data_IF_175061689588
#
_entry.id   IF_175061689588
#
_cell.length_a   1.000
_cell.length_b   1.000
_cell.length_c   1.000
_cell.angle_alpha   90.00
_cell.angle_beta   90.00
_cell.angle_gamma   90.00
#
_symmetry.space_group_name_H-M   'P 1'
#
loop_
_entity.id
_entity.type
_entity.pdbx_description
1 polymer ?
#
# COMPACT_ATOMS: atom_id res chain seq x y z
N UNK A 1 7.43 2.72 -22.44
CA UNK A 1 6.40 1.60 -21.28
C UNK A 1 6.65 0.82 -21.88
N UNK A 2 6.72 -0.47 -20.93
CA UNK A 2 6.34 -2.15 -21.51
C UNK A 2 5.36 -2.58 -20.37
N UNK A 3 4.50 -3.47 -20.88
CA UNK A 3 3.41 -4.71 -20.97
C UNK A 3 3.73 -5.93 -20.79
N UNK A 4 3.62 -6.25 -19.54
CA UNK A 4 4.11 -7.59 -19.28
C UNK A 4 2.92 -8.55 -18.99
N UNK A 5 2.60 -9.83 -19.66
CA UNK A 5 2.26 -10.96 -19.28
C UNK A 5 2.48 -11.80 -18.13
N UNK A 6 1.92 -11.28 -16.66
CA UNK A 6 2.39 -12.34 -15.45
C UNK A 6 2.89 -13.78 -15.78
N UNK A 7 1.77 -14.56 -16.38
CA UNK A 7 2.17 -16.14 -16.40
C UNK A 7 2.91 -16.50 -17.80
N UNK A 8 2.81 -15.75 -18.95
CA UNK A 8 3.76 -16.04 -19.85
C UNK A 8 5.34 -15.17 -20.15
N UNK A 9 5.11 -14.12 -18.98
CA UNK A 9 6.58 -13.18 -19.14
C UNK A 9 6.38 -12.17 -20.60
N UNK A 10 5.79 -12.39 -21.36
CA UNK A 10 5.71 -11.95 -22.75
C UNK A 10 5.63 -10.70 -22.38
N UNK A 11 6.30 -9.52 -23.37
CA UNK A 11 6.56 -8.11 -23.43
C UNK A 11 6.33 -7.90 -24.61
N UNK A 12 5.69 -6.67 -24.02
CA UNK A 12 5.21 -5.91 -25.52
C UNK A 12 5.47 -4.65 -24.96
N UNK A 13 6.63 -3.90 -25.46
CA UNK A 13 7.51 -2.23 -25.27
C UNK A 13 7.40 -1.01 -26.33
N UNK A 14 7.17 -0.12 -26.30
CA UNK A 14 6.79 0.74 -26.86
C UNK A 14 8.58 1.55 -27.52
N UNK A 15 9.36 0.54 -27.33
CA UNK A 15 10.40 1.13 -28.15
C UNK A 15 11.23 0.09 -27.42
N UNK A 16 12.92 0.21 -28.46
CA UNK A 16 13.42 -0.81 -28.13
C UNK A 16 14.38 -1.16 -27.33
N UNK A 17 15.25 -1.89 -26.91
CA UNK A 17 16.14 -1.67 -25.61
C UNK A 17 17.37 -1.22 -25.72
N UNK A 18 18.34 -0.63 -25.46
CA UNK A 18 19.50 -1.08 -25.36
C UNK A 18 21.16 -2.09 -25.88
N UNK A 19 20.13 -3.45 -25.45
CA UNK A 19 20.99 -4.21 -25.57
C UNK A 19 20.61 -5.22 -26.59
N UNK A 20 19.45 -4.55 -27.15
CA UNK A 20 19.05 -5.87 -28.43
C UNK A 20 18.06 -7.18 -28.58
N UNK A 21 17.54 -7.05 -26.91
CA UNK A 21 16.60 -8.14 -26.67
C UNK A 21 15.27 -8.16 -27.00
N UNK A 22 14.70 -6.99 -27.07
CA UNK A 22 13.69 -6.81 -27.65
C UNK A 22 13.36 -6.94 -29.10
N UNK A 23 12.69 -6.98 -30.07
CA UNK A 23 12.53 -7.64 -31.50
C UNK A 23 11.50 -6.68 -32.21
N UNK A 24 11.28 -6.10 -33.00
CA UNK A 24 10.12 -5.21 -33.46
C UNK A 24 9.22 -5.79 -34.35
N UNK A 25 8.01 -5.80 -34.01
CA UNK A 25 6.95 -6.69 -34.35
C UNK A 25 5.64 -5.46 -34.18
N UNK A 26 5.22 -5.30 -35.45
CA UNK A 26 3.88 -5.21 -35.45
C UNK A 26 3.74 -3.62 -35.18
N UNK A 27 4.78 -3.26 -35.59
CA UNK A 27 4.67 -1.23 -34.81
C UNK A 27 5.25 -1.05 -33.41
N UNK A 28 5.47 -2.26 -32.59
CA UNK A 28 5.88 -2.49 -31.21
C UNK A 28 6.86 -3.28 -30.68
N UNK A 29 7.86 -3.72 -29.70
CA UNK A 29 9.09 -4.15 -29.46
C UNK A 29 8.45 -5.55 -28.67
N UNK A 30 8.41 -6.36 -28.92
CA UNK A 30 8.64 -7.79 -28.39
C UNK A 30 9.15 -8.78 -27.64
N UNK A 31 9.58 -9.12 -26.58
CA UNK A 31 10.36 -10.54 -25.81
C UNK A 31 9.57 -11.27 -25.01
N UNK A 32 10.40 -11.70 -23.89
CA UNK A 32 10.60 -12.30 -22.82
C UNK A 32 11.05 -11.98 -21.62
N UNK A 33 10.21 -11.55 -20.58
CA UNK A 33 10.93 -11.00 -19.57
C UNK A 33 11.58 -12.31 -18.55
N UNK A 34 13.05 -12.16 -18.14
CA UNK A 34 14.12 -12.96 -17.64
C UNK A 34 13.65 -13.67 -16.41
N UNK A 35 13.78 -14.87 -15.93
CA UNK A 35 12.79 -15.14 -14.61
C UNK A 35 13.39 -14.63 -13.39
N UNK A 36 14.66 -13.95 -13.37
CA UNK A 36 15.29 -13.35 -13.25
C UNK A 36 15.26 -11.41 -12.44
N UNK A 37 14.03 -11.49 -13.48
CA UNK A 37 13.30 -10.15 -13.06
C UNK A 37 12.14 -10.48 -12.28
N UNK A 38 11.43 -9.37 -11.68
CA UNK A 38 10.31 -9.36 -11.00
C UNK A 38 9.46 -8.65 -11.85
N UNK A 39 7.72 -8.98 -12.12
CA UNK A 39 6.48 -8.47 -12.42
C UNK A 39 5.83 -7.71 -11.87
N UNK A 40 6.03 -6.46 -11.82
CA UNK A 40 5.30 -5.16 -11.59
C UNK A 40 4.46 -4.30 -11.63
N UNK A 41 3.61 -3.46 -11.41
CA UNK A 41 3.58 -1.93 -11.86
C UNK A 41 4.43 -0.87 -11.06
N UNK A 42 5.71 -0.92 -11.94
CA UNK A 42 6.41 0.22 -11.53
C UNK A 42 7.32 1.00 -12.45
N UNK A 43 7.95 1.61 -12.47
CA UNK A 43 9.43 2.35 -13.06
C UNK A 43 10.98 0.94 -12.60
N UNK A 44 11.02 0.67 -13.88
CA UNK A 44 12.33 -0.62 -13.57
C UNK A 44 13.24 -0.50 -14.60
N UNK A 45 14.62 0.10 -14.07
CA UNK A 45 15.49 0.03 -14.77
C UNK A 45 16.03 -1.21 -15.65
N UNK A 46 15.67 -1.94 -17.02
CA UNK A 46 16.06 -2.81 -17.71
C UNK A 46 16.82 -3.19 -18.42
N UNK A 47 18.03 -3.86 -19.80
CA UNK A 47 17.94 -3.17 -21.07
C UNK A 47 18.99 -1.94 -20.99
N UNK A 48 19.18 -0.90 -20.16
CA UNK A 48 19.48 0.54 -20.53
C UNK A 48 19.19 1.27 -20.58
N UNK A 49 17.06 0.99 -20.19
CA UNK A 49 16.29 1.89 -20.07
C UNK A 49 15.33 1.94 -18.88
N UNK A 50 14.79 2.72 -18.39
CA UNK A 50 13.84 3.16 -17.40
C UNK A 50 12.29 2.87 -17.78
N UNK A 51 11.98 1.93 -17.54
CA UNK A 51 10.55 1.51 -18.00
C UNK A 51 9.25 1.83 -17.42
N UNK A 52 8.67 2.48 -17.77
CA UNK A 52 7.31 2.34 -16.94
C UNK A 52 6.70 0.75 -16.97
N UNK A 53 6.63 -0.02 -16.45
CA UNK A 53 6.18 -1.78 -16.43
C UNK A 53 4.49 -1.18 -16.00
N UNK A 54 4.06 -2.13 -16.21
CA UNK A 54 2.27 -2.45 -16.45
C UNK A 54 2.05 -3.85 -16.21
N UNK A 55 1.61 -4.58 -15.49
CA UNK A 55 0.96 -6.20 -15.54
C UNK A 55 0.26 -6.11 -16.57
N UNK A 56 -0.24 -7.10 -17.39
CA UNK A 56 -1.06 -6.97 -18.66
C UNK A 56 -1.87 -8.07 -18.33
N UNK A 57 -3.44 -8.49 -18.34
CA UNK A 57 -4.34 -7.87 -19.10
C UNK A 57 -3.91 -6.45 -17.81
N UNK A 58 -4.41 -4.96 -18.93
CA UNK A 58 -4.87 -3.74 -17.90
C UNK A 58 -6.64 -3.69 -17.89
N UNK A 59 -6.64 -2.70 -17.04
CA UNK A 59 -8.22 -3.18 -16.77
C UNK A 59 -9.40 -2.96 -17.86
N UNK A 60 -10.56 -3.36 -18.13
CA UNK A 60 -10.99 -3.05 -19.58
C UNK A 60 -11.92 -1.75 -19.10
N UNK A 61 -12.25 -1.33 -18.19
CA UNK A 61 -12.85 -0.19 -18.19
C UNK A 61 -11.85 0.78 -18.52
N UNK A 62 -12.31 1.64 -19.71
CA UNK A 62 -11.06 2.52 -20.48
C UNK A 62 -10.87 3.80 -19.70
N UNK A 63 -11.20 4.35 -18.66
CA UNK A 63 -10.77 5.56 -18.18
C UNK A 63 -9.89 4.78 -16.77
N UNK A 64 -10.17 3.85 -16.39
CA UNK A 64 -9.52 3.21 -15.38
C UNK A 64 -8.48 3.06 -15.95
N UNK A 65 -8.09 2.38 -17.05
CA UNK A 65 -7.17 2.52 -17.78
C UNK A 65 -6.21 3.50 -18.24
N UNK A 66 -7.02 4.10 -18.40
CA UNK A 66 -6.03 5.58 -19.04
C UNK A 66 -6.00 6.56 -17.21
N UNK A 67 -6.34 5.88 -16.00
CA UNK A 67 -5.72 6.71 -14.63
C UNK A 67 -4.51 5.89 -14.32
N UNK A 68 -4.34 4.52 -14.47
CA UNK A 68 -3.44 3.63 -13.96
C UNK A 68 -1.83 3.73 -15.19
N UNK A 69 -2.44 3.97 -16.69
CA UNK A 69 -1.01 4.28 -17.17
C UNK A 69 -0.66 5.78 -16.92
N UNK A 70 -1.67 6.74 -16.65
CA UNK A 70 -0.69 8.02 -16.29
C UNK A 70 -0.32 8.04 -14.98
N UNK A 71 -0.68 7.18 -14.03
CA UNK A 71 -0.68 7.02 -12.46
C UNK A 71 1.27 6.29 -12.67
N UNK A 72 1.26 5.47 -13.59
CA UNK A 72 2.63 4.96 -13.75
C UNK A 72 3.66 5.81 -14.36
N UNK A 73 3.10 6.28 -15.46
CA UNK A 73 3.86 7.50 -16.52
C UNK A 73 4.56 8.20 -15.84
N UNK A 74 3.88 8.78 -14.32
CA UNK A 74 3.92 9.76 -13.40
C UNK A 74 5.02 9.45 -12.24
N UNK A 75 5.24 8.23 -12.17
CA UNK A 75 6.34 7.61 -11.20
C UNK A 75 7.53 7.76 -11.34
N UNK A 76 7.59 7.43 -13.29
CA UNK A 76 8.66 7.64 -13.87
C UNK A 76 9.68 8.93 -13.82
N UNK A 77 8.93 10.16 -13.87
CA UNK A 77 8.86 10.99 -13.87
C UNK A 77 9.27 11.99 -12.46
N UNK A 78 8.49 11.54 -11.67
CA UNK A 78 8.57 12.02 -10.24
C UNK A 78 9.89 12.65 -9.71
N UNK A 79 10.50 11.57 -9.60
CA UNK A 79 12.10 11.95 -9.00
C UNK A 79 12.97 12.71 -9.83
N UNK A 80 12.22 13.31 -11.00
CA UNK A 80 13.09 14.63 -11.37
C UNK A 80 12.53 16.16 -11.43
N UNK A 81 10.84 16.01 -10.42
CA UNK A 81 10.41 17.29 -10.27
C UNK A 81 11.03 18.05 -8.52
N UNK A 82 12.20 17.04 -8.74
CA UNK A 82 12.66 18.14 -7.10
C UNK A 82 11.82 17.86 -5.92
N UNK A 83 10.71 17.14 -5.81
CA UNK A 83 9.98 16.66 -4.54
C UNK A 83 10.88 16.45 -3.57
N UNK A 84 10.54 17.43 -2.48
CA UNK A 84 11.01 16.65 -0.64
C UNK A 84 11.27 15.29 -0.73
N UNK A 85 12.42 14.65 -0.44
CA UNK A 85 12.36 13.04 0.06
C UNK A 85 11.77 12.85 0.80
N UNK A 86 10.30 12.32 1.24
CA UNK A 86 9.87 11.65 2.01
C UNK A 86 9.85 10.22 2.75
N UNK A 87 10.35 9.93 3.36
CA UNK A 87 10.20 8.56 4.48
C UNK A 87 9.07 8.30 4.01
N UNK A 88 9.08 6.87 3.63
CA UNK A 88 7.52 6.88 3.32
C UNK A 88 7.21 5.86 5.41
N UNK A 89 6.72 6.31 5.61
CA UNK A 89 5.79 5.60 7.70
C UNK A 89 5.30 4.49 7.07
N UNK A 90 5.14 3.91 8.41
CA UNK A 90 3.98 3.33 8.34
C UNK A 90 3.10 3.12 8.27
N UNK A 91 2.47 3.81 8.68
CA UNK A 91 0.62 4.81 8.44
C UNK A 91 -0.14 3.22 9.37
N UNK A 92 0.66 2.69 10.38
CA UNK A 92 0.47 1.99 10.78
C UNK A 92 -1.09 1.66 11.88
N UNK A 93 -1.65 3.50 12.19
CA UNK A 93 -2.99 3.85 12.75
C UNK A 93 -4.00 3.69 11.36
N UNK A 94 -3.98 3.56 10.57
CA UNK A 94 -4.42 3.18 9.36
C UNK A 94 -5.26 1.78 9.34
N UNK A 95 -4.42 1.12 10.67
CA UNK A 95 -5.30 -0.42 10.47
C UNK A 95 -5.92 -0.50 11.85
N UNK A 96 -5.62 0.75 12.74
CA UNK A 96 -6.38 0.56 14.13
C UNK A 96 -8.16 1.43 13.83
N UNK A 97 -8.94 0.56 14.88
CA UNK A 97 -10.14 1.70 14.96
C UNK A 97 -10.28 2.70 14.78
N UNK A 98 -9.83 3.65 15.16
CA UNK A 98 -9.83 5.07 15.00
C UNK A 98 -9.60 5.33 14.27
N UNK A 99 -8.01 5.27 13.54
CA UNK A 99 -7.64 5.74 12.50
C UNK A 99 -8.58 5.24 10.73
N UNK A 100 -9.19 4.52 10.96
CA UNK A 100 -10.00 3.73 9.74
C UNK A 100 -11.19 4.65 10.17
N UNK A 101 -11.66 4.32 11.29
CA UNK A 101 -13.25 5.60 11.64
C UNK A 101 -13.30 6.75 10.79
N UNK A 102 -12.32 8.22 11.23
CA UNK A 102 -11.50 8.94 11.03
C UNK A 102 -11.45 9.15 9.67
N UNK A 103 -10.85 7.99 9.06
CA UNK A 103 -9.91 8.09 7.00
C UNK A 103 -11.77 8.10 6.61
N UNK A 104 -12.51 7.10 7.00
CA UNK A 104 -13.78 7.23 6.35
C UNK A 104 -14.54 7.82 6.28
N UNK A 105 -15.02 8.46 7.11
CA UNK A 105 -15.62 10.42 7.59
C UNK A 105 -15.01 11.01 6.66
N UNK A 106 -13.61 11.28 6.87
CA UNK A 106 -12.88 11.72 5.96
C UNK A 106 -13.41 11.82 4.23
N UNK A 107 -13.10 10.78 3.69
CA UNK A 107 -13.47 10.02 2.32
C UNK A 107 -15.00 10.32 2.15
N UNK A 108 -16.04 9.78 2.83
CA UNK A 108 -17.51 10.42 2.57
C UNK A 108 -17.53 12.12 2.44
N UNK A 109 -16.60 12.60 3.42
CA UNK A 109 -16.82 14.29 3.24
C UNK A 109 -16.34 14.90 2.19
N UNK A 110 -15.17 14.22 1.87
CA UNK A 110 -14.27 14.54 0.73
C UNK A 110 -15.36 14.17 -0.57
N UNK A 111 -16.35 13.15 -0.72
CA UNK A 111 -17.09 12.73 -1.61
C UNK A 111 -18.03 13.92 -1.64
N UNK A 112 -18.57 13.75 -0.83
CA UNK A 112 -19.74 14.79 -0.44
C UNK A 112 -19.28 16.52 -0.90
N UNK A 113 -17.95 16.73 -0.62
CA UNK A 113 -17.59 17.99 -1.16
C UNK A 113 -16.94 17.91 -2.93
N UNK A 114 -16.46 16.66 -3.60
CA UNK A 114 -16.63 17.01 -4.92
C UNK A 114 -17.63 17.02 -5.99
N UNK A 115 -18.65 16.28 -4.79
CA UNK A 115 -19.61 15.72 -5.94
C UNK A 115 -21.14 17.15 -5.65
N UNK A 116 -20.75 18.17 -4.78
CA UNK A 116 -21.46 19.13 -4.19
C UNK A 116 -21.65 20.12 -5.77
N UNK A 117 -23.09 20.38 -5.62
CA UNK A 117 -23.20 21.44 -7.13
C UNK A 117 -23.15 22.34 -6.48
N UNK A 118 -23.46 23.24 -4.92
CA UNK A 118 -23.29 24.21 -4.40
C UNK A 118 -21.60 24.43 -3.93
N UNK A 119 -21.66 26.05 -3.89
CA UNK A 119 -20.20 26.33 -3.58
C UNK A 119 -20.05 26.14 -1.66
N UNK A 120 -21.22 26.58 -1.31
CA UNK A 120 -21.42 26.41 0.02
C UNK A 120 -21.31 25.16 0.68
N UNK A 121 -21.89 23.99 0.07
CA UNK A 121 -22.10 22.71 0.49
C UNK A 121 -21.04 21.74 0.50
N UNK A 122 -19.89 22.39 -0.65
CA UNK A 122 -18.64 22.07 -1.52
C UNK A 122 -18.10 22.53 0.11
N UNK A 123 -17.96 23.79 0.35
CA UNK A 123 -16.41 23.98 1.29
C UNK A 123 -17.25 23.82 2.91
N UNK A 124 -18.25 23.60 3.02
CA UNK A 124 -18.64 22.87 4.14
C UNK A 124 -18.00 21.42 4.42
N UNK A 125 -18.32 20.81 3.54
CA UNK A 125 -17.87 19.42 3.39
C UNK A 125 -16.56 18.97 3.20
N UNK A 126 -15.61 19.58 2.74
CA UNK A 126 -14.06 20.05 2.34
C UNK A 126 -13.61 20.47 3.57
N UNK A 127 -14.49 21.59 4.92
CA UNK A 127 -13.92 21.81 6.07
C UNK A 127 -14.28 20.37 6.96
N UNK A 128 -15.43 19.64 6.63
CA UNK A 128 -15.43 18.60 7.39
C UNK A 128 -14.03 17.25 6.94
N UNK A 129 -13.84 17.42 6.03
CA UNK A 129 -13.08 16.30 5.88
C UNK A 129 -11.40 16.82 6.37
N UNK A 130 -11.35 18.00 6.82
CA UNK A 130 -10.39 18.45 7.07
C UNK A 130 -10.49 18.52 8.76
N UNK A 131 -11.43 18.54 9.48
CA UNK A 131 -11.91 18.17 10.61
C UNK A 131 -11.56 16.54 10.71
N UNK A 132 -12.06 15.70 10.00
CA UNK A 132 -11.96 14.74 10.61
C UNK A 132 -10.65 14.14 10.69
N UNK A 133 -9.55 14.61 9.68
CA UNK A 133 -8.14 14.47 9.47
C UNK A 133 -7.14 14.90 10.82
N UNK A 134 -7.75 16.29 10.80
CA UNK A 134 -7.27 16.72 12.07
C UNK A 134 -7.42 16.09 13.33
N UNK A 135 -9.02 15.69 13.58
CA UNK A 135 -8.65 14.65 14.77
C UNK A 135 -7.69 13.20 14.73
N UNK A 136 -8.06 12.88 13.64
CA UNK A 136 -7.11 11.22 13.25
C UNK A 136 -5.57 12.07 13.97
N UNK A 137 -5.05 13.17 13.51
CA UNK A 137 -3.89 13.68 13.81
C UNK A 137 -3.67 13.69 15.48
N UNK A 138 -4.31 14.34 15.69
CA UNK A 138 -4.79 14.92 17.51
C UNK A 138 -4.15 13.05 18.16
N UNK A 139 -4.58 12.24 17.49
CA UNK A 139 -4.92 10.51 18.37
C UNK A 139 -3.76 9.90 17.98
N UNK A 140 -3.17 10.78 16.70
CA UNK A 140 -1.61 9.60 16.52
C UNK A 140 -1.06 10.33 15.77
N UNK A 141 -0.10 11.23 16.80
CA UNK A 141 0.91 12.48 16.73
C UNK A 141 2.20 11.95 15.64
N UNK A 142 1.86 10.76 15.27
CA UNK A 142 3.42 10.88 13.47
C UNK A 142 2.61 10.73 12.46
N UNK A 143 1.04 10.75 12.27
CA UNK A 143 0.13 10.59 11.45
C UNK A 143 0.05 11.26 10.26
N UNK A 144 0.43 12.54 10.64
CA UNK A 144 0.75 13.90 9.57
C UNK A 144 1.67 13.67 9.01
N UNK A 145 2.81 13.16 9.55
CA UNK A 145 4.23 13.09 8.49
C UNK A 145 3.71 11.74 7.80
N UNK A 146 3.53 10.43 8.13
CA UNK A 146 3.54 9.51 7.61
C UNK A 146 2.59 9.33 6.47
N UNK A 147 1.35 9.83 6.65
CA UNK A 147 0.80 9.86 5.63
C UNK A 147 0.83 10.76 4.51
N UNK A 148 1.15 11.93 4.74
CA UNK A 148 2.10 12.86 3.85
C UNK A 148 2.65 12.25 2.45
N UNK A 149 3.87 11.63 3.72
CA UNK A 149 4.61 10.71 2.52
C UNK A 149 4.39 9.97 1.56
N UNK A 150 3.00 9.13 2.19
CA UNK A 150 2.81 8.53 1.41
C UNK A 150 1.69 9.23 0.14
N UNK A 151 1.07 10.12 0.61
CA UNK A 151 0.44 10.81 -0.22
C UNK A 151 0.86 11.94 -1.20
N UNK A 152 2.31 12.25 -0.96
CA UNK A 152 3.29 12.72 -1.93
C UNK A 152 3.56 11.54 -2.72
N UNK A 153 4.07 10.25 -2.72
CA UNK A 153 4.27 9.33 -3.57
C UNK A 153 3.17 8.48 -4.41
N UNK A 154 2.48 8.14 -3.86
CA UNK A 154 1.02 7.67 -4.60
C UNK A 154 -0.19 8.35 -4.67
N UNK A 155 -0.59 8.84 -3.83
CA UNK A 155 -1.98 10.14 -4.04
C UNK A 155 -1.48 11.40 -5.19
N UNK A 156 -0.53 11.76 -5.25
CA UNK A 156 0.31 12.58 -6.27
C UNK A 156 0.08 11.86 -7.58
N UNK A 157 0.49 10.84 -7.87
CA UNK A 157 0.16 9.98 -8.91
C UNK A 157 -0.77 9.46 -9.38
N UNK A 158 -1.72 8.95 -8.26
CA UNK A 158 -2.79 8.89 -8.31
C UNK A 158 -4.38 10.31 -9.06
N UNK A 159 -3.81 11.07 -8.27
CA UNK A 159 -4.44 12.72 -8.86
C UNK A 159 -3.85 13.14 -10.18
N UNK A 160 -3.00 12.88 -10.65
CA UNK A 160 -2.23 13.12 -12.01
C UNK A 160 -3.04 11.81 -12.76
N UNK A 161 -2.99 10.92 -12.37
CA UNK A 161 -3.61 9.83 -13.20
C UNK A 161 -4.84 9.93 -13.68
N UNK A 162 -5.76 10.60 -12.70
CA UNK A 162 -6.99 11.26 -12.79
C UNK A 162 -6.98 12.07 -13.81
N UNK A 163 -5.94 12.81 -13.23
CA UNK A 163 -6.63 14.48 -14.44
C UNK A 163 -5.69 14.14 -16.04
N UNK A 164 -4.90 13.39 -16.04
CA UNK A 164 -4.50 13.01 -17.01
C UNK A 164 -5.36 12.36 -18.25
N UNK A 165 -5.75 10.88 -17.56
CA UNK A 165 -6.40 10.11 -17.92
C UNK A 165 -7.84 10.94 -18.35
N UNK A 166 -8.49 11.51 -18.13
CA UNK A 166 -9.29 11.57 -18.02
C UNK A 166 -10.20 12.97 -18.43
N UNK A 167 -10.43 13.36 -19.74
CA UNK A 167 -10.40 14.54 -19.98
C UNK A 167 -11.55 15.87 -19.73
N UNK A 168 -12.15 15.53 -19.06
CA UNK A 168 -13.50 16.35 -18.72
C UNK A 168 -13.51 16.49 -17.43
N UNK A 169 -13.94 17.78 -16.23
CA UNK A 169 -13.89 17.82 -14.96
C UNK A 169 -15.18 16.53 -14.39
N UNK A 170 -15.87 16.59 -15.03
CA UNK A 170 -17.20 15.74 -14.48
C UNK A 170 -16.60 13.92 -14.31
N UNK A 171 -15.37 13.68 -15.47
CA UNK A 171 -15.46 12.60 -15.43
C UNK A 171 -13.76 12.25 -14.59
N UNK A 172 -13.43 13.42 -14.27
CA UNK A 172 -12.53 13.38 -13.19
C UNK A 172 -12.63 13.10 -11.65
N UNK A 173 -13.92 13.69 -11.73
CA UNK A 173 -14.70 13.93 -10.14
C UNK A 173 -15.45 12.59 -10.26
N UNK A 174 -16.03 11.79 -11.42
CA UNK A 174 -16.54 10.52 -11.48
C UNK A 174 -15.22 9.40 -10.97
N UNK A 175 -14.19 9.52 -11.65
CA UNK A 175 -12.97 8.47 -10.98
C UNK A 175 -12.47 8.80 -9.59
N UNK A 176 -12.63 9.83 -9.29
CA UNK A 176 -11.89 10.70 -7.90
C UNK A 176 -12.96 10.03 -7.06
N UNK A 177 -14.57 10.14 -7.32
CA UNK A 177 -15.99 9.31 -6.12
C UNK A 177 -15.52 7.55 -6.27
N UNK A 178 -14.91 7.73 -7.71
CA UNK A 178 -14.72 5.97 -7.79
C UNK A 178 -13.86 5.11 -6.59
N UNK A 179 -12.48 6.34 -6.72
CA UNK A 179 -11.51 5.54 -5.83
C UNK A 179 -11.64 5.70 -4.35
N UNK A 180 -12.30 7.14 -3.89
CA UNK A 180 -12.96 7.11 -2.44
C UNK A 180 -13.89 6.12 -1.87
N UNK A 181 -15.07 5.04 -3.01
CA UNK A 181 -15.55 4.48 -2.81
C UNK A 181 -14.89 2.90 -2.73
N UNK A 182 -13.97 2.96 -3.48
CA UNK A 182 -13.46 1.55 -4.30
C UNK A 182 -12.37 1.06 -2.60
N UNK A 183 -11.89 2.05 -2.23
CA UNK A 183 -10.86 1.80 -1.14
C UNK A 183 -11.53 1.73 0.32
N UNK A 184 -12.90 1.64 0.53
CA UNK A 184 -13.68 1.33 2.09
C UNK A 184 -13.71 0.02 2.24
N UNK A 185 -13.27 -1.18 1.35
CA UNK A 185 -13.96 -2.28 1.36
C UNK A 185 -12.16 -2.78 1.37
N UNK A 186 -11.12 -2.35 1.88
CA UNK A 186 -10.15 -2.96 1.60
C UNK A 186 -9.77 -3.27 3.19
N UNK A 187 -9.13 -4.32 3.40
CA UNK A 187 -8.75 -5.18 4.64
C UNK A 187 -7.97 -4.08 5.59
N UNK A 188 -7.32 -3.30 4.61
CA UNK A 188 -6.06 -1.97 5.94
C UNK A 188 -6.05 -0.53 4.80
N UNK A 189 -6.38 0.32 4.96
CA UNK A 189 -5.60 1.39 4.54
C UNK A 189 -4.57 1.84 4.70
N UNK A 190 -3.64 1.02 5.47
CA UNK A 190 -1.62 1.44 4.93
C UNK A 190 -1.34 1.79 4.35
N UNK A 191 -1.41 1.53 3.28
CA UNK A 191 -0.62 1.74 1.13
C UNK A 191 -1.78 2.49 0.40
N UNK A 192 -3.15 1.80 1.06
CA UNK A 192 -4.18 2.40 -0.13
C UNK A 192 -5.00 3.78 -0.13
N UNK A 193 -4.94 4.11 0.93
CA UNK A 193 -6.14 5.39 1.65
C UNK A 193 -4.75 6.66 0.33
N UNK A 194 -4.21 6.97 -0.18
CA UNK A 194 -3.80 7.68 -0.14
C UNK A 194 -4.26 7.74 -1.93
N UNK A 195 -4.25 7.16 -2.42
CA UNK A 195 -5.25 6.86 -3.85
C UNK A 195 -6.63 7.09 -4.30
N UNK A 196 -7.36 6.93 -2.52
CA UNK A 196 -8.30 8.11 -2.22
C UNK A 196 -8.22 9.45 -2.02
N UNK A 197 -7.16 9.56 -1.10
CA UNK A 197 -7.31 11.06 -0.67
C UNK A 197 -6.62 11.88 -2.16
N UNK A 198 -5.81 11.17 -2.90
CA UNK A 198 -4.78 12.08 -3.42
C UNK A 198 -5.69 12.87 -4.55
N UNK A 199 -6.44 12.48 -5.48
CA UNK A 199 -7.29 13.16 -6.46
C UNK A 199 -8.00 14.04 -5.51
N UNK A 200 -9.19 13.11 -4.53
CA UNK A 200 -10.08 13.93 -3.79
C UNK A 200 -9.76 15.68 -3.25
N UNK A 201 -8.58 15.99 -3.02
CA UNK A 201 -7.52 16.67 -2.11
C UNK A 201 -7.40 17.69 -3.67
N UNK A 202 -6.87 17.07 -4.73
CA UNK A 202 -6.20 17.39 -5.61
C UNK A 202 -7.12 18.43 -6.52
N UNK A 203 -8.09 17.86 -6.76
CA UNK A 203 -9.38 18.04 -7.34
C UNK A 203 -9.78 19.37 -6.39
N UNK A 204 -10.07 19.86 -4.88
CA UNK A 204 -10.25 20.53 -4.27
C UNK A 204 -9.26 21.61 -4.24
N UNK A 205 -8.02 21.44 -5.21
CA UNK A 205 -7.19 21.77 -4.49
C UNK A 205 -7.05 23.55 -5.52
N UNK A 206 -7.04 22.16 -7.12
CA UNK A 206 -6.78 22.84 -8.38
C UNK A 206 -8.32 24.12 -8.39
N UNK A 207 -9.07 23.65 -7.66
CA UNK A 207 -10.37 24.83 -7.29
C UNK A 207 -10.37 26.05 -6.33
N UNK A 208 -9.66 25.84 -5.58
CA UNK A 208 -9.35 26.70 -4.35
C UNK A 208 -8.14 27.24 -3.87
N UNK A 209 -7.43 26.72 -4.70
CA UNK A 209 -5.84 27.07 -4.58
C UNK A 209 -4.89 26.79 -6.02
N UNK A 210 -5.37 28.08 -6.49
CA UNK A 210 -4.10 28.30 -7.93
C UNK A 210 -2.96 28.03 -7.39
N UNK A 211 -2.16 27.17 -8.40
CA UNK A 211 -1.16 27.12 -8.19
C UNK A 211 -0.14 26.58 -7.18
N UNK A 212 -0.94 25.47 -6.54
CA UNK A 212 -1.07 24.48 -5.46
C UNK A 212 0.40 24.00 -5.87
N UNK A 213 0.40 23.21 -7.14
CA UNK A 213 1.38 22.69 -7.20
C UNK A 213 2.94 22.95 -7.13
N UNK A 214 2.95 24.07 -7.10
CA UNK A 214 4.38 24.81 -6.50
C UNK A 214 4.79 25.11 -5.41
N UNK A 215 3.97 24.38 -4.49
CA UNK A 215 4.23 24.72 -2.90
C UNK A 215 4.33 23.06 -2.34
N UNK A 216 4.72 21.97 -3.22
CA UNK A 216 4.82 20.97 -3.17
C UNK A 216 6.10 20.81 -2.64
N UNK A 217 6.85 21.66 -3.79
CA UNK A 217 8.72 21.50 -3.26
C UNK A 217 8.82 22.68 -2.11
N UNK A 218 7.93 22.92 -1.09
CA UNK A 218 7.74 23.01 0.20
C UNK A 218 7.77 22.00 1.22
N UNK A 219 7.02 21.02 0.64
CA UNK A 219 6.59 20.09 1.48
C UNK A 219 5.19 20.22 2.41
N UNK A 220 4.38 20.89 2.04
CA UNK A 220 3.14 21.07 2.15
C UNK A 220 2.33 20.55 1.63
N UNK A 221 1.49 19.24 2.82
CA UNK A 221 0.42 18.50 2.37
C UNK A 221 -0.52 19.11 1.88
N UNK A 222 -1.34 18.14 1.05
CA UNK A 222 -3.07 18.77 0.61
C UNK A 222 -3.67 19.37 1.97
N UNK A 223 -3.63 18.72 3.16
CA UNK A 223 -4.41 19.34 3.92
C UNK A 223 -4.38 20.76 4.71
N UNK A 224 -2.91 20.97 4.82
CA UNK A 224 -2.39 22.44 5.16
C UNK A 224 -2.34 23.39 4.04
N UNK A 225 -2.44 22.70 2.78
CA UNK A 225 -2.78 23.93 1.92
C UNK A 225 -4.29 24.30 1.24
N UNK A 226 -5.41 23.19 1.35
CA UNK A 226 -6.75 22.99 1.31
C UNK A 226 -7.15 24.14 2.54
N UNK A 227 -6.76 24.08 3.98
CA UNK A 227 -7.48 24.27 4.66
C UNK A 227 -6.93 25.82 4.70
N UNK A 228 -5.36 26.55 4.59
CA UNK A 228 -5.34 27.58 4.07
C UNK A 228 -6.06 28.31 3.47
N UNK A 229 -6.66 27.61 1.91
CA UNK A 229 -7.17 28.37 0.95
C UNK A 229 -8.77 28.50 1.29
N UNK A 230 -9.20 27.66 2.70
CA UNK A 230 -10.79 27.81 2.47
C UNK A 230 -10.79 28.51 4.00
N UNK A 231 -9.22 28.95 4.82
CA UNK A 231 -9.61 29.42 6.18
C UNK A 231 -10.07 28.90 6.89
N UNK A 232 -9.61 27.31 6.80
CA UNK A 232 -9.83 26.63 8.18
C UNK A 232 -9.27 27.59 9.26
N UNK A 233 -9.85 27.75 11.04
CA UNK A 233 -9.34 27.99 11.99
C UNK A 233 -8.95 26.41 12.61
N UNK A 234 -7.78 26.69 13.55
CA UNK A 234 -8.08 25.72 14.52
C UNK A 234 -9.22 25.73 16.12
N UNK A 235 -9.80 24.58 16.14
CA UNK A 235 -10.87 24.95 16.91
C UNK A 235 -10.29 24.18 18.17
N UNK A 236 -10.41 24.82 19.31
CA UNK A 236 -10.38 24.33 20.92
C UNK A 236 -10.75 23.12 21.24
N UNK A 237 -12.03 22.77 20.62
CA UNK A 237 -13.49 21.82 20.21
C UNK A 237 -13.24 20.80 19.26
N UNK A 238 -12.07 20.51 19.04
CA UNK A 238 -12.18 19.99 17.52
C UNK A 238 -12.93 18.54 17.78
N UNK A 239 -12.10 17.41 18.94
CA UNK A 239 -13.00 16.54 19.26
C UNK A 239 -14.78 16.04 18.94
N UNK A 240 -15.43 17.17 20.02
CA UNK A 240 -16.48 17.24 20.53
C UNK A 240 -17.33 17.82 18.51
N UNK A 241 -16.67 18.94 18.10
CA UNK A 241 -17.19 18.86 16.61
C UNK A 241 -17.12 17.89 15.40
N UNK A 242 -15.73 17.26 15.91
CA UNK A 242 -15.77 16.22 14.87
C UNK A 242 -16.94 15.33 15.04
N UNK A 243 -17.27 14.54 16.47
CA UNK A 243 -17.99 13.84 17.34
C UNK A 243 -19.91 14.27 16.44
N UNK A 244 -19.82 15.80 16.95
CA UNK A 244 -21.51 16.07 16.54
C UNK A 244 -21.13 16.12 14.51
N UNK A 245 -20.07 16.50 13.91
CA UNK A 245 -20.41 16.42 12.38
C UNK A 245 -20.62 14.89 11.73
N UNK A 246 -19.49 14.15 12.50
CA UNK A 246 -19.30 12.70 11.89
C UNK A 246 -21.49 12.17 11.99
N UNK A 247 -22.14 12.75 12.76
CA UNK A 247 -23.56 12.30 12.36
C UNK A 247 -24.12 12.58 11.33
N UNK A 248 -23.35 13.70 10.14
CA UNK A 248 -23.96 13.71 9.02
C UNK A 248 -23.20 12.63 8.00
N UNK A 249 -22.69 11.86 8.43
CA UNK A 249 -21.93 11.27 8.02
C UNK A 249 -21.70 9.23 8.10
N UNK A 250 -22.80 9.14 8.02
CA UNK A 250 -23.56 7.87 9.07
C UNK A 250 -22.42 7.29 10.13
N UNK A 251 -21.57 8.62 11.18
CA UNK A 251 -20.61 8.01 11.98
C UNK A 251 -20.99 6.80 12.80
N UNK A 252 -22.17 6.57 13.07
CA UNK A 252 -23.07 5.64 14.30
C UNK A 252 -22.34 4.33 13.62
N UNK A 253 -23.17 4.22 12.42
CA UNK A 253 -22.87 2.99 12.03
C UNK A 253 -21.32 2.62 11.18
N UNK A 254 -21.07 3.43 10.57
CA UNK A 254 -19.46 3.49 11.02
C UNK A 254 -18.51 2.78 11.65
N UNK A 255 -18.98 3.46 13.11
CA UNK A 255 -18.35 3.24 14.24
C UNK A 255 -18.45 1.53 14.62
N UNK A 256 -19.86 1.36 14.81
CA UNK A 256 -20.45 -0.15 14.90
C UNK A 256 -19.03 -1.19 14.17
N UNK A 257 -19.54 -0.74 12.79
CA UNK A 257 -18.28 -1.68 11.75
C UNK A 257 -16.84 -1.43 11.89
N UNK A 258 -16.59 -0.15 12.40
CA UNK A 258 -15.14 -1.00 12.68
C UNK A 258 -14.95 -1.25 13.86
N UNK A 259 -15.75 -1.27 15.08
CA UNK A 259 -15.65 -2.08 16.26
C UNK A 259 -15.61 -3.49 16.17
N UNK A 260 -16.50 -3.85 15.03
CA UNK A 260 -16.53 -5.22 14.85
C UNK A 260 -15.28 -5.78 14.38
N UNK A 261 -14.95 -4.84 13.30
CA UNK A 261 -13.67 -5.17 12.53
C UNK A 261 -12.22 -5.36 13.30
N UNK A 262 -12.39 -4.48 14.62
CA UNK A 262 -11.34 -4.80 15.18
C UNK A 262 -11.22 -5.65 16.15
N UNK A 263 -12.30 -5.80 16.92
CA UNK A 263 -12.92 -7.30 17.78
C UNK A 263 -12.03 -8.54 16.71
N UNK A 264 -12.59 -9.13 15.90
CA UNK A 264 -11.76 -9.23 14.65
C UNK A 264 -10.28 -9.58 14.65
N UNK A 265 -10.20 -8.40 14.90
CA UNK A 265 -8.61 -8.25 13.96
C UNK A 265 -7.98 -8.25 15.44
N UNK A 266 -8.46 -8.15 16.90
CA UNK A 266 -7.39 -8.38 18.13
C UNK A 266 -7.72 -9.95 18.01
N UNK A 267 -8.95 -10.34 18.25
CA UNK A 267 -8.79 -11.96 18.24
C UNK A 267 -7.61 -12.46 17.07
N UNK A 268 -7.48 -11.85 15.56
CA UNK A 268 -6.48 -13.06 14.37
C UNK A 268 -5.34 -12.03 15.35
N UNK A 269 -4.78 -11.13 15.87
CA UNK A 269 -3.62 -11.16 16.25
C UNK A 269 -2.82 -11.51 17.54
N UNK A 270 -3.84 -12.45 18.65
CA UNK A 270 -4.29 -13.51 19.73
C UNK A 270 -3.74 -14.78 18.95
N UNK A 271 -4.21 -14.91 17.70
CA UNK A 271 -4.23 -16.38 16.82
C UNK A 271 -2.51 -16.19 16.73
N UNK A 272 -1.93 -15.03 15.69
CA UNK A 272 -0.96 -15.33 15.34
C UNK A 272 0.32 -15.29 16.24
N UNK A 273 0.49 -14.48 17.35
CA UNK A 273 0.86 -14.40 19.02
C UNK A 273 1.38 -15.88 19.18
N UNK A 274 0.24 -16.70 19.14
CA UNK A 274 0.29 -17.87 20.14
C UNK A 274 1.04 -18.78 19.15
N UNK A 275 0.64 -18.38 17.50
CA UNK A 275 1.49 -19.50 16.55
C UNK A 275 2.74 -18.77 16.88
N UNK A 276 3.44 -17.43 16.56
CA UNK A 276 4.85 -17.26 16.06
C UNK A 276 5.86 -16.84 16.86
N UNK A 277 5.14 -16.67 18.05
CA UNK A 277 5.85 -15.93 19.67
C UNK A 277 5.52 -16.83 20.67
N UNK A 278 4.63 -17.49 20.97
CA UNK A 278 3.90 -17.73 22.09
C UNK A 278 4.85 -19.53 22.07
N UNK A 279 4.10 -19.89 21.19
CA UNK A 279 4.14 -21.70 20.50
C UNK A 279 5.70 -21.78 20.00
N UNK A 280 5.56 -23.12 19.88
CA UNK A 280 7.04 -23.70 19.12
C UNK A 280 6.85 -23.28 18.03
N UNK A 281 8.52 -22.50 17.21
CA UNK A 281 8.55 -22.62 15.92
C UNK A 281 9.77 -22.94 15.18
N UNK A 282 10.00 -22.40 14.36
CA UNK A 282 11.07 -22.70 13.42
C UNK A 282 11.30 -21.36 12.69
N UNK A 283 12.80 -21.16 12.99
CA UNK A 283 13.48 -19.74 12.72
C UNK A 283 14.52 -19.75 11.58
N UNK A 284 14.32 -18.93 10.76
CA UNK A 284 15.04 -19.47 9.22
C UNK A 284 16.06 -17.99 9.05
N UNK A 285 16.89 -17.85 9.51
CA UNK A 285 17.63 -16.86 9.40
C UNK A 285 18.51 -16.43 7.81
N UNK A 286 17.63 -14.96 7.55
CA UNK A 286 18.39 -15.60 6.16
C UNK A 286 20.18 -15.07 5.41
N UNK A 287 20.30 -15.28 4.65
CA UNK A 287 21.55 -15.14 4.22
C UNK A 287 21.64 -14.48 2.50
N UNK A 288 20.83 -14.68 1.79
CA UNK A 288 20.38 -13.78 0.61
C UNK A 288 19.21 -14.45 -0.15
N UNK A 289 18.65 -13.74 0.66
CA UNK A 289 16.88 -13.86 0.53
C UNK A 289 16.17 -13.12 -0.59
N UNK A 290 15.08 -13.89 -1.49
CA UNK A 290 14.14 -12.86 -2.27
C UNK A 290 12.66 -13.39 -1.54
N UNK A 291 11.98 -12.59 -1.59
CA UNK A 291 10.64 -12.56 -0.97
C UNK A 291 9.43 -12.12 -1.96
N UNK A 292 8.56 -12.83 -2.34
CA UNK A 292 7.24 -12.82 -2.68
C UNK A 292 6.04 -13.06 -1.40
N UNK A 293 5.71 -11.56 -1.62
CA UNK A 293 4.24 -11.66 -0.97
C UNK A 293 3.28 -10.92 -1.52
N UNK A 294 2.06 -10.97 -1.04
CA UNK A 294 1.06 -9.64 -0.91
C UNK A 294 1.08 -8.91 -0.02
N UNK A 295 1.59 -7.63 -0.53
CA UNK A 295 1.43 -6.51 0.59
C UNK A 295 0.19 -6.21 1.04
N UNK A 296 -1.33 -6.24 0.78
CA UNK A 296 -2.18 -5.28 0.83
C UNK A 296 -2.75 -6.51 2.21
N UNK A 297 -2.17 -7.91 2.53
CA UNK A 297 -2.27 -8.74 3.90
C UNK A 297 -1.54 -8.43 4.89
N UNK A 298 -0.60 -7.53 5.33
CA UNK A 298 0.33 -7.37 5.85
C UNK A 298 -0.05 -7.78 7.38
N UNK A 299 -0.02 -8.27 8.71
CA UNK A 299 -0.46 -8.12 9.94
C UNK A 299 0.45 -7.52 10.93
N UNK A 300 0.55 -6.68 11.18
CA UNK A 300 1.82 -6.21 12.32
C UNK A 300 1.30 -6.88 13.76
N UNK A 301 2.64 -7.37 14.14
CA UNK A 301 2.34 -7.67 15.46
C UNK A 301 3.17 -7.52 16.47
N UNK A 302 3.32 -5.87 16.27
CA UNK A 302 4.05 -5.07 17.33
C UNK A 302 5.60 -5.64 17.32
N UNK A 303 6.22 -5.42 18.58
CA UNK A 303 7.36 -5.86 17.94
C UNK A 303 8.44 -7.35 17.56
N UNK A 304 7.45 -8.17 17.81
CA UNK A 304 7.59 -8.97 17.21
C UNK A 304 7.49 -9.44 15.44
N UNK A 305 7.36 -8.31 15.01
CA UNK A 305 7.71 -8.16 13.54
C UNK A 305 5.77 -7.92 12.65
N UNK A 306 6.22 -8.68 11.69
CA UNK A 306 4.89 -9.04 11.03
C UNK A 306 4.62 -9.74 9.94
N UNK A 307 3.79 -10.21 10.17
CA UNK A 307 2.72 -11.75 9.60
C UNK A 307 2.28 -11.52 8.39
N UNK A 308 2.63 -12.38 7.56
CA UNK A 308 2.58 -12.92 6.11
C UNK A 308 1.81 -13.95 5.62
N UNK A 309 0.21 -14.00 5.59
CA UNK A 309 -0.41 -14.31 4.92
C UNK A 309 0.04 -15.42 4.25
N UNK A 310 0.56 -15.25 3.23
CA UNK A 310 0.93 -15.78 2.24
C UNK A 310 2.57 -15.33 1.73
N UNK A 311 3.16 -16.18 1.70
CA UNK A 311 4.84 -15.55 1.45
C UNK A 311 5.66 -16.74 0.70
N UNK A 312 6.20 -16.55 -0.11
CA UNK A 312 7.37 -17.41 -1.01
C UNK A 312 8.94 -16.83 -0.18
N UNK A 313 9.75 -17.26 -0.08
CA UNK A 313 11.18 -17.37 0.30
C UNK A 313 12.14 -18.09 -0.61
N UNK A 314 12.61 -17.87 -1.06
CA UNK A 314 14.08 -18.00 -1.90
C UNK A 314 15.31 -17.86 -1.23
N UNK A 315 16.51 -18.70 -1.07
CA UNK A 315 17.47 -18.77 0.08
C UNK A 315 18.85 -19.27 -0.06
N UNK A 316 19.91 -19.31 0.35
CA UNK A 316 21.06 -19.98 0.29
C UNK A 316 20.46 -21.39 1.37
N UNK A 317 19.73 -21.79 2.46
CA UNK A 317 19.05 -22.67 2.75
C UNK A 317 18.18 -23.45 1.86
N UNK A 318 17.24 -22.57 1.00
CA UNK A 318 16.54 -23.67 -0.02
C UNK A 318 15.00 -22.16 0.29
N UNK A 319 13.92 -23.42 -0.18
CA UNK A 319 12.84 -22.55 -0.34
C UNK A 319 11.65 -23.35 0.45
N UNK A 320 11.10 -21.61 1.12
CA UNK A 320 10.12 -21.94 1.76
C UNK A 320 8.66 -21.25 1.16
N UNK A 321 7.57 -22.21 1.04
CA UNK A 321 6.07 -21.28 0.88
C UNK A 321 5.41 -21.50 1.94
N UNK A 322 4.90 -20.28 2.22
CA UNK A 322 3.61 -20.40 3.60
C UNK A 322 2.54 -19.98 2.52
N UNK A 323 1.38 -20.68 3.24
CA UNK A 323 -0.47 -20.10 3.15
C UNK A 323 -0.74 -20.24 4.07
N UNK A 324 -0.53 -19.95 5.17
CA UNK A 324 -1.08 -19.94 6.53
C UNK A 324 -0.14 -19.05 7.84
N UNK A 325 0.22 -18.49 7.18
CA UNK A 325 1.02 -16.94 7.95
C UNK A 325 2.23 -17.66 8.08
N UNK A 326 3.31 -16.22 8.11
CA UNK A 326 4.44 -16.80 8.95
C UNK A 326 5.25 -14.92 9.21
N UNK A 327 5.96 -15.74 10.47
CA UNK A 327 5.87 -13.61 11.46
C UNK A 327 7.77 -13.49 10.42
N UNK A 328 7.66 -12.31 9.87
CA UNK A 328 8.96 -11.50 9.43
C UNK A 328 9.67 -10.61 10.89
N UNK A 329 10.97 -11.00 10.92
CA UNK A 329 11.31 -10.51 11.95
C UNK A 329 11.22 -8.60 11.88
N UNK A 330 11.02 -7.79 12.75
CA UNK A 330 10.98 -6.40 12.29
C UNK A 330 12.41 -5.97 11.47
N UNK A 331 13.79 -6.67 12.11
CA UNK A 331 14.86 -6.33 11.24
C UNK A 331 15.47 -6.89 9.86
N UNK A 332 14.17 -7.73 9.53
CA UNK A 332 14.20 -8.41 8.39
C UNK A 332 15.42 -9.31 8.23
N UNK A 333 15.93 -10.50 10.05
CA UNK A 333 17.21 -10.96 10.18
C UNK A 333 16.28 -12.40 9.58
N UNK A 334 15.22 -12.48 10.23
CA UNK A 334 14.65 -14.09 10.15
C UNK A 334 13.17 -13.66 9.72
N UNK A 335 13.10 -15.03 9.12
CA UNK A 335 11.24 -15.79 8.52
C UNK A 335 11.11 -16.70 9.77
N UNK A 336 9.61 -16.36 10.63
CA UNK A 336 9.43 -17.67 11.95
C UNK A 336 8.74 -18.11 11.37
N UNK A 337 7.86 -19.50 11.41
CA UNK A 337 6.98 -20.30 11.01
C UNK A 337 7.02 -20.95 12.06
N UNK A 338 5.79 -21.63 12.55
CA UNK A 338 5.22 -22.95 13.37
C UNK A 338 6.38 -23.68 13.38
N UNK A 339 6.91 -24.64 14.21
CA UNK A 339 7.20 -25.96 14.13
C UNK A 339 7.36 -26.80 13.54
N UNK A 340 7.84 -27.56 12.84
CA UNK A 340 7.38 -28.55 11.62
C UNK A 340 7.43 -29.65 12.21
N UNK A 341 6.44 -30.46 11.43
CA UNK A 341 5.83 -32.53 11.83
C UNK A 341 7.22 -33.05 11.66
N UNK A 342 8.24 -32.52 11.06
CA UNK A 342 8.90 -33.70 11.29
C UNK A 342 11.00 -33.05 10.70
N UNK A 343 11.95 -33.34 11.37
CA UNK A 343 12.86 -32.36 11.29
C UNK A 343 14.21 -33.39 10.18
N UNK A 344 13.84 -34.11 9.79
CA UNK A 344 14.12 -35.03 8.51
C UNK A 344 14.02 -35.01 7.66
N UNK A 345 15.07 -35.21 6.79
CA UNK A 345 14.81 -35.16 5.25
C UNK A 345 14.91 -33.43 4.09
N UNK A 346 14.94 -33.42 2.89
CA UNK A 346 15.34 -32.22 2.16
C UNK A 346 13.76 -31.83 1.95
N UNK A 347 12.71 -32.13 2.29
CA UNK A 347 11.63 -31.89 2.20
C UNK A 347 10.53 -31.72 3.68
N UNK A 348 10.38 -30.50 4.03
CA UNK A 348 10.32 -30.37 5.35
C UNK A 348 8.50 -29.21 5.65
N UNK A 349 7.79 -29.27 6.41
CA UNK A 349 6.46 -29.07 6.64
C UNK A 349 6.10 -28.79 7.93
N UNK A 350 5.30 -27.74 7.78
CA UNK A 350 4.25 -27.31 9.20
C UNK A 350 2.75 -27.24 8.64
N UNK A 351 1.97 -26.71 9.84
CA UNK A 351 1.14 -25.74 9.69
C UNK A 351 0.92 -25.17 9.01
N UNK A 352 0.61 -25.54 7.19
CA UNK A 352 0.51 -24.40 6.22
C UNK A 352 1.47 -23.94 5.51
N UNK A 353 2.63 -24.33 5.94
CA UNK A 353 4.19 -24.21 4.61
C UNK A 353 4.59 -25.16 4.63
N UNK A 354 5.48 -25.88 3.82
CA UNK A 354 6.38 -26.27 3.25
C UNK A 354 8.02 -25.81 2.87
N UNK A 355 9.01 -26.57 3.10
CA UNK A 355 10.05 -25.91 2.69
C UNK A 355 10.95 -27.08 2.47
N UNK A 356 11.69 -26.64 1.10
CA UNK A 356 12.67 -27.19 0.45
C UNK A 356 14.04 -26.95 0.71
N UNK A 357 14.72 -27.82 1.39
CA UNK A 357 15.66 -27.94 1.71
C UNK A 357 16.81 -28.23 0.94
N UNK A 358 18.24 -27.29 1.09
CA UNK A 358 19.51 -27.71 -0.44
C UNK A 358 20.30 -28.43 0.54
N UNK A 359 20.93 -29.36 -0.07
CA UNK A 359 22.31 -29.84 0.37
C UNK A 359 22.85 -29.29 1.28
N UNK A 360 23.13 -29.42 2.35
CA UNK A 360 24.52 -29.00 3.39
C UNK A 360 24.14 -28.56 4.13
N UNK A 361 22.26 -28.49 4.48
CA UNK A 361 21.72 -27.44 5.93
C UNK A 361 20.20 -28.86 6.08
N UNK A 362 20.68 -29.02 7.46
CA UNK A 362 19.76 -29.39 8.94
C UNK A 362 18.66 -28.87 9.38
N UNK A 363 17.51 -29.64 10.09
CA UNK A 363 16.76 -28.73 11.33
C UNK A 363 17.67 -29.04 12.16
N UNK A 364 17.94 -27.71 13.09
CA UNK A 364 18.54 -28.89 14.50
C UNK A 364 17.73 -27.69 15.74
N UNK A 365 17.53 -28.11 16.88
CA UNK A 365 17.06 -27.29 18.31
C UNK A 365 17.23 -26.31 18.51
N UNK A 366 16.70 -25.48 18.76
CA UNK A 366 16.87 -24.10 19.61
C UNK A 366 17.07 -24.00 21.07
N UNK A 367 17.34 -22.95 21.38
CA UNK A 367 17.43 -22.81 22.71
C UNK A 367 16.10 -22.94 23.74
N UNK A 368 15.00 -22.43 23.36
CA UNK A 368 13.41 -22.67 23.99
C UNK A 368 13.67 -24.26 23.30
N UNK A 369 12.95 -25.01 24.17
CA UNK A 369 12.43 -26.08 23.83
C UNK A 369 10.79 -26.08 23.43
N UNK A 370 11.40 -27.52 21.99
CA UNK A 370 10.02 -27.30 21.05
C UNK A 370 10.66 -26.54 19.77
N UNK A 371 11.43 -25.05 20.06
CA UNK A 371 12.09 -24.27 18.75
C UNK A 371 12.80 -24.90 17.92
N UNK A 372 12.85 -24.59 16.49
CA UNK A 372 14.24 -25.40 15.88
C UNK A 372 14.54 -24.06 15.20
N UNK A 373 16.14 -24.36 14.31
CA UNK A 373 16.54 -23.37 13.77
C UNK A 373 17.10 -24.19 12.50
N UNK A 374 17.58 -23.44 11.29
CA UNK A 374 18.20 -24.03 10.08
C UNK A 374 20.09 -23.93 10.56
N UNK A 375 20.16 -24.95 10.20
CA UNK A 375 21.80 -25.13 10.73
C UNK A 375 23.05 -25.74 9.49
N UNK A 376 23.92 -25.33 9.26
CA UNK A 376 24.78 -26.26 8.13
C UNK A 376 24.98 -27.40 8.50
N UNK A 377 25.31 -28.82 7.59
CA UNK A 377 25.45 -29.83 7.82
C UNK A 377 26.76 -30.46 7.54
N UNK A 378 27.00 -30.39 9.07
CA UNK A 378 28.77 -30.56 9.35
C UNK A 378 29.35 -31.77 8.41
#
# INVERSE_FOLDING_TARGET
MMFVDAPSRSIVASASDTKGVLTAKDGAFVGVLPADQNVSNTAVAWNGITWTQMLWPLPDDERRRATIIAHELFHRIQPQLGLPNTHEGSNAHLDEMNGRYYMQLEWRALARAIGAGRVADRKEAAKDALLFRAERYRLYPKAASEEHALEQNEGLAEYTGVRLGNPTAELQTEMALRDLEAHVTDATFVRSFAYATGPAYGLLLDRYASGWHAQLKSGKGFEAMLARALRVAATANAEQLAAQRAAQYDGAALRDVETEREAKRQQQLAVNRRKFVDGPVLTLKFQKMNVQFNPSTLQPLGDAGTVYPTIRITDEWGVIEGKNGALMKPDWSALVVTAPSSTSGSSVSGDGWTLELKAGWKIVPDTRSGDYMLAPST
#
